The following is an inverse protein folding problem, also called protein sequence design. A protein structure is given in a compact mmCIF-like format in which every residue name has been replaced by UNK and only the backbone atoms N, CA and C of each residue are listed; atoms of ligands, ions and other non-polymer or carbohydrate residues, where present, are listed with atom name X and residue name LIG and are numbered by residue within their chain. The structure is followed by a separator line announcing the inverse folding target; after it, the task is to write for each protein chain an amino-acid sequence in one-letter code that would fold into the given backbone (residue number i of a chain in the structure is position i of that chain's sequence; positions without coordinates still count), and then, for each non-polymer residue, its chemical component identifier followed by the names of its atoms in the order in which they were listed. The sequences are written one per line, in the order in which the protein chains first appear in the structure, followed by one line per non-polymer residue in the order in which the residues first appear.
data_IF_812478603041
#
_entry.id   IF_812478603041
#
_cell.length_a   1.000
_cell.length_b   1.000
_cell.length_c   1.000
_cell.angle_alpha   90.00
_cell.angle_beta   90.00
_cell.angle_gamma   90.00
#
_symmetry.space_group_name_H-M   'P 1'
#
loop_
_entity.id
_entity.type
_entity.pdbx_description
1 polymer ?
#
# COMPACT_ATOMS: atom_id res chain seq x y z
N UNK A 1 -14.38 -34.46 -29.33
CA UNK A 1 -13.36 -34.87 -28.19
C UNK A 1 -11.83 -34.18 -28.70
N UNK A 2 -11.63 -33.50 -27.59
CA UNK A 2 -10.37 -32.63 -27.58
C UNK A 2 -10.17 -32.40 -26.24
N UNK A 3 -8.85 -33.42 -25.79
CA UNK A 3 -8.40 -33.26 -24.70
C UNK A 3 -7.37 -32.19 -24.52
N UNK A 4 -8.00 -31.32 -24.04
CA UNK A 4 -6.84 -30.09 -22.68
C UNK A 4 -6.21 -30.64 -21.87
N UNK A 5 -5.19 -30.99 -21.95
CA UNK A 5 -4.35 -31.29 -20.37
C UNK A 5 -4.20 -30.20 -19.37
N UNK A 6 -5.15 -30.09 -18.75
CA UNK A 6 -5.06 -29.48 -17.41
C UNK A 6 -4.08 -29.53 -17.42
N UNK A 7 -2.70 -29.10 -17.13
CA UNK A 7 -1.87 -29.42 -15.72
C UNK A 7 -1.81 -28.82 -14.56
N UNK A 8 -2.66 -29.56 -14.10
CA UNK A 8 -2.27 -29.29 -12.11
C UNK A 8 -1.36 -29.45 -11.92
N UNK A 9 -0.67 -28.21 -11.86
CA UNK A 9 0.82 -28.30 -10.92
C UNK A 9 0.33 -28.35 -9.27
N UNK A 10 0.56 -29.48 -8.73
CA UNK A 10 -0.01 -29.30 -7.22
C UNK A 10 1.70 -29.33 -6.74
N UNK A 11 2.26 -28.39 -5.96
CA UNK A 11 3.54 -27.86 -5.12
C UNK A 11 3.47 -28.97 -4.05
N UNK A 12 3.36 -30.14 -4.29
CA UNK A 12 3.44 -31.11 -3.11
C UNK A 12 4.73 -30.38 -1.88
N UNK A 13 5.68 -29.82 -1.91
CA UNK A 13 6.51 -29.47 -1.01
C UNK A 13 6.17 -28.32 0.00
N UNK A 14 4.83 -28.53 0.09
CA UNK A 14 4.43 -27.47 1.40
C UNK A 14 3.33 -28.40 1.96
N UNK A 15 3.40 -28.82 2.98
CA UNK A 15 2.59 -29.16 4.04
C UNK A 15 1.48 -28.00 4.37
N UNK A 16 0.75 -27.53 3.84
CA UNK A 16 0.56 -26.43 3.73
C UNK A 16 -1.77 -26.30 3.59
N UNK A 17 -1.55 -25.47 4.75
CA UNK A 17 -3.50 -25.14 4.45
C UNK A 17 -3.80 -24.89 3.27
N UNK A 18 -3.37 -24.79 2.11
CA UNK A 18 -3.51 -24.04 0.91
C UNK A 18 -3.28 -24.79 -0.52
N UNK A 19 -4.22 -24.85 -1.62
CA UNK A 19 -4.05 -25.66 -2.52
C UNK A 19 -3.71 -24.30 -3.86
N UNK A 20 -2.89 -24.50 -4.55
CA UNK A 20 -2.99 -23.40 -5.81
C UNK A 20 -3.17 -24.18 -7.07
N UNK A 21 -4.01 -23.69 -7.92
CA UNK A 21 -4.44 -24.49 -8.93
C UNK A 21 -4.22 -23.48 -9.93
N UNK A 22 -3.34 -23.65 -11.15
CA UNK A 22 -3.26 -22.66 -12.19
C UNK A 22 -3.71 -23.23 -13.48
N UNK A 23 -4.95 -22.62 -14.19
CA UNK A 23 -5.49 -23.08 -15.74
C UNK A 23 -5.11 -22.31 -16.58
N UNK A 24 -4.76 -22.91 -17.65
CA UNK A 24 -4.38 -22.31 -19.11
C UNK A 24 -4.96 -20.89 -19.16
N UNK A 25 -4.40 -19.62 -19.54
CA UNK A 25 -4.59 -18.30 -19.86
C UNK A 25 -4.47 -17.66 -18.60
N UNK A 26 -3.11 -17.82 -17.55
CA UNK A 26 -2.87 -17.18 -16.44
C UNK A 26 -4.00 -17.16 -14.97
N UNK A 27 -4.79 -17.96 -14.96
CA UNK A 27 -6.20 -17.96 -14.35
C UNK A 27 -5.78 -19.23 -13.28
N UNK A 28 -5.33 -18.35 -11.64
CA UNK A 28 -5.04 -18.51 -10.74
C UNK A 28 -6.11 -18.91 -9.49
N UNK A 29 -6.24 -20.20 -9.39
CA UNK A 29 -7.41 -20.18 -7.82
C UNK A 29 -6.16 -20.56 -7.01
N UNK A 30 -7.05 -20.14 -5.39
CA UNK A 30 -6.49 -20.85 -4.48
C UNK A 30 -7.93 -21.55 -3.66
N UNK A 31 -7.36 -22.74 -3.17
CA UNK A 31 -7.79 -23.44 -2.28
C UNK A 31 -7.67 -23.42 -0.77
N UNK A 32 -8.47 -23.52 0.34
CA UNK A 32 -8.11 -23.83 1.79
C UNK A 32 -8.35 -25.43 1.95
N UNK A 33 -7.60 -26.46 2.44
CA UNK A 33 -7.89 -27.72 2.74
C UNK A 33 -8.23 -27.66 3.91
N UNK A 34 -9.81 -28.01 4.31
CA UNK A 34 -10.38 -28.03 5.49
C UNK A 34 -10.97 -29.94 5.67
N UNK A 35 -10.13 -30.15 6.54
CA UNK A 35 -10.69 -31.72 6.69
C UNK A 35 -11.10 -32.76 5.31
N UNK A 36 -9.80 -32.25 4.32
CA UNK A 36 -10.07 -32.88 3.28
C UNK A 36 -10.78 -32.57 1.75
N UNK A 37 -11.67 -31.23 2.16
CA UNK A 37 -12.63 -30.77 1.67
C UNK A 37 -11.36 -29.27 0.99
N UNK A 38 -11.29 -29.65 -0.59
CA UNK A 38 -10.94 -28.01 -0.72
C UNK A 38 -12.19 -27.17 -1.05
N UNK A 39 -11.78 -25.73 -0.53
CA UNK A 39 -12.75 -24.40 -0.19
C UNK A 39 -12.45 -23.30 -1.01
N UNK A 40 -12.66 -22.73 -2.02
CA UNK A 40 -12.60 -21.95 -2.80
C UNK A 40 -11.56 -20.46 -1.73
N UNK A 41 -10.70 -19.31 -1.69
CA UNK A 41 -10.30 -18.87 -1.03
C UNK A 41 -10.07 -17.53 -2.18
N UNK A 42 -10.76 -16.55 -2.04
CA UNK A 42 -10.33 -15.59 -2.62
C UNK A 42 -8.74 -15.23 -2.19
N UNK A 43 -8.00 -14.76 -3.32
CA UNK A 43 -6.49 -14.17 -3.08
C UNK A 43 -6.06 -12.91 -3.67
N UNK A 44 -5.26 -12.15 -3.12
CA UNK A 44 -4.65 -10.66 -3.77
C UNK A 44 -3.05 -11.34 -4.41
N UNK A 45 -3.20 -11.30 -5.69
CA UNK A 45 -1.88 -11.81 -6.18
C UNK A 45 -0.62 -10.61 -5.63
N UNK A 46 0.22 -10.20 -5.38
CA UNK A 46 1.36 -9.50 -4.71
C UNK A 46 2.49 -10.16 -6.07
N UNK A 47 2.71 -9.40 -6.63
CA UNK A 47 3.94 -9.56 -7.93
C UNK A 47 5.50 -9.93 -7.60
N UNK A 48 6.01 -9.98 -7.45
CA UNK A 48 7.55 -10.42 -6.69
C UNK A 48 8.22 -8.99 -6.66
N UNK A 49 8.99 -8.65 -5.55
CA UNK A 49 9.72 -7.39 -5.63
C UNK A 49 10.65 -7.12 -7.12
N UNK A 50 11.31 -8.22 -7.51
CA UNK A 50 12.00 -8.07 -8.45
C UNK A 50 11.55 -7.81 -9.89
N UNK A 51 10.27 -8.18 -9.88
CA UNK A 51 9.14 -7.94 -10.92
C UNK A 51 8.25 -6.86 -11.02
N UNK A 52 8.35 -6.16 -10.12
CA UNK A 52 8.18 -4.47 -9.90
C UNK A 52 7.97 -3.94 -10.65
N UNK A 53 9.84 -3.90 -10.47
CA UNK A 53 10.73 -2.91 -10.93
C UNK A 53 11.68 -3.54 -11.91
N UNK A 54 11.39 -4.70 -12.85
CA UNK A 54 11.96 -4.88 -13.70
C UNK A 54 12.25 -4.07 -14.95
N UNK A 55 11.64 -3.43 -15.00
CA UNK A 55 11.98 -2.31 -16.14
C UNK A 55 12.30 -1.23 -16.38
N UNK A 56 12.70 -1.25 -14.82
CA UNK A 56 13.30 0.21 -14.49
C UNK A 56 15.06 0.03 -14.04
N UNK A 57 14.72 -1.58 -14.00
CA UNK A 57 17.01 -2.18 -13.67
C UNK A 57 17.48 -1.28 -15.12
N UNK A 58 18.26 -0.71 -14.59
CA UNK A 58 19.55 0.48 -15.62
C UNK A 58 18.84 1.80 -15.88
N UNK A 59 17.96 2.17 -15.20
CA UNK A 59 17.77 3.61 -15.11
C UNK A 59 17.47 4.30 -13.88
N UNK A 60 17.29 3.57 -12.82
CA UNK A 60 16.86 3.99 -11.26
C UNK A 60 17.55 2.87 -10.45
N UNK A 61 18.68 3.11 -9.95
CA UNK A 61 18.88 2.00 -8.72
C UNK A 61 18.13 1.89 -7.69
N UNK A 62 16.61 1.65 -8.19
CA UNK A 62 15.05 1.23 -7.26
C UNK A 62 15.31 0.94 -6.05
N UNK A 63 16.66 0.31 -5.57
CA UNK A 63 17.54 -0.30 -4.32
C UNK A 63 17.94 0.43 -3.14
N UNK A 64 18.24 1.96 -3.96
CA UNK A 64 19.09 2.57 -3.29
C UNK A 64 17.74 3.61 -2.52
N UNK A 65 16.52 3.84 -2.85
CA UNK A 65 15.66 4.21 -2.25
C UNK A 65 15.15 3.55 -1.09
N UNK A 66 14.89 2.27 -1.48
CA UNK A 66 14.09 0.89 -0.30
C UNK A 66 14.30 1.18 1.04
N UNK A 67 15.63 1.43 1.07
CA UNK A 67 16.40 1.78 2.92
C UNK A 67 16.13 2.73 3.41
N UNK A 68 15.10 3.70 2.34
CA UNK A 68 15.14 5.10 2.91
C UNK A 68 13.38 5.11 3.51
N UNK A 69 13.70 6.23 4.44
CA UNK A 69 12.50 6.72 5.23
C UNK A 69 12.15 7.96 4.82
N UNK A 70 11.06 8.38 4.66
CA UNK A 70 10.57 9.68 3.91
C UNK A 70 9.69 10.43 5.47
N UNK A 71 9.61 11.43 5.79
CA UNK A 71 8.39 12.52 6.45
C UNK A 71 7.97 13.56 5.52
N UNK A 72 6.74 13.52 5.20
CA UNK A 72 5.37 14.45 4.52
C UNK A 72 4.80 14.99 5.46
N UNK A 73 4.65 16.26 6.00
CA UNK A 73 3.87 17.04 6.68
C UNK A 73 3.34 18.00 5.82
N UNK A 74 1.39 17.41 5.35
CA UNK A 74 1.06 18.14 4.39
C UNK A 74 1.03 17.35 3.58
N UNK A 75 -0.60 16.74 3.36
CA UNK A 75 -0.80 15.57 2.29
C UNK A 75 -2.08 16.09 1.30
N UNK A 76 -2.03 18.06 0.87
CA UNK A 76 -2.83 18.71 0.18
C UNK A 76 -2.33 18.33 -1.24
N UNK A 77 -2.65 19.30 -2.40
CA UNK A 77 -1.94 18.86 -3.60
C UNK A 77 -0.77 18.35 -3.86
N UNK A 78 -0.04 19.38 -3.23
CA UNK A 78 1.78 19.03 -3.51
C UNK A 78 2.34 17.57 -2.75
N UNK A 79 1.99 17.71 -1.29
CA UNK A 79 2.61 16.40 -0.65
C UNK A 79 1.87 15.01 -0.67
N UNK A 80 0.38 15.36 -1.39
CA UNK A 80 -0.21 13.66 -1.75
C UNK A 80 0.70 13.49 -3.22
N UNK A 81 1.00 14.34 -4.13
CA UNK A 81 1.54 13.59 -5.32
C UNK A 81 3.33 13.57 -4.89
N UNK A 82 4.31 14.48 -4.40
CA UNK A 82 5.18 13.65 -3.67
C UNK A 82 5.23 12.34 -3.78
N UNK A 83 4.16 11.85 -2.18
CA UNK A 83 4.43 10.41 -1.96
C UNK A 83 3.90 10.10 -2.19
N UNK A 84 3.24 9.97 -3.71
CA UNK A 84 2.92 8.75 -4.63
C UNK A 84 4.32 8.38 -5.81
N UNK A 85 5.02 9.53 -6.18
CA UNK A 85 5.87 9.71 -6.91
C UNK A 85 7.28 8.85 -5.82
N UNK A 86 7.30 9.41 -4.99
CA UNK A 86 8.08 8.07 -4.48
C UNK A 86 8.10 7.08 -3.71
N UNK A 87 6.63 6.43 -4.30
CA UNK A 87 6.69 5.42 -4.47
C UNK A 87 6.94 4.77 -5.37
N UNK A 88 6.55 5.32 -6.85
CA UNK A 88 7.17 4.84 -8.11
C UNK A 88 8.49 4.70 -7.90
N UNK A 89 9.45 5.15 -7.63
CA UNK A 89 10.72 5.56 -6.88
C UNK A 89 11.36 4.53 -5.82
N UNK A 90 10.48 3.98 -5.65
CA UNK A 90 11.07 2.87 -4.68
C UNK A 90 11.36 3.33 -3.12
N UNK A 91 10.89 4.12 -2.99
CA UNK A 91 10.75 4.21 -1.17
C UNK A 91 10.21 3.52 -0.90
N UNK A 92 10.59 2.27 0.54
CA UNK A 92 10.26 1.75 1.36
C UNK A 92 9.23 2.51 2.96
N UNK A 93 9.80 3.43 2.99
CA UNK A 93 9.05 3.99 4.07
C UNK A 93 9.11 5.56 4.82
N UNK A 94 7.69 5.56 5.29
CA UNK A 94 6.65 6.56 5.18
C UNK A 94 6.26 6.89 6.50
N UNK A 95 6.66 8.31 7.11
CA UNK A 95 5.74 9.22 7.83
C UNK A 95 5.05 10.07 7.69
N UNK A 96 3.51 9.72 7.40
CA UNK A 96 2.23 10.73 6.82
C UNK A 96 2.35 11.58 8.04
N UNK A 97 2.02 12.90 7.60
CA UNK A 97 1.66 13.79 9.00
C UNK A 97 0.26 14.57 8.03
N UNK A 98 -0.95 14.44 8.41
CA UNK A 98 -1.90 15.31 8.18
C UNK A 98 -3.22 15.33 9.15
N UNK A 99 -3.92 16.07 9.43
CA UNK A 99 -5.13 15.84 10.09
C UNK A 99 -6.13 16.25 9.44
N UNK A 100 -6.08 16.72 8.22
CA UNK A 100 -7.32 17.19 7.47
C UNK A 100 -8.34 15.72 6.81
N UNK A 101 -9.45 15.64 6.50
CA UNK A 101 -10.06 14.68 5.52
C UNK A 101 -9.85 15.44 4.42
N UNK A 102 -10.20 14.35 3.14
CA UNK A 102 -10.70 14.61 1.57
C UNK A 102 -12.00 15.14 1.54
N UNK A 103 -11.91 16.67 1.42
CA UNK A 103 -13.25 17.47 0.63
C UNK A 103 -13.36 17.66 -0.01
N UNK A 104 -14.49 17.75 -0.93
CA UNK A 104 -15.03 17.72 -2.18
C UNK A 104 -13.88 19.04 -3.17
N UNK A 105 -14.34 20.12 -2.49
CA UNK A 105 -13.27 21.29 -2.75
C UNK A 105 -11.50 20.75 -3.43
N UNK A 106 -11.29 19.71 -2.71
CA UNK A 106 -9.82 19.08 -2.85
C UNK A 106 -9.43 18.39 -4.30
N UNK A 107 -10.60 17.61 -4.85
CA UNK A 107 -10.79 16.93 -6.01
C UNK A 107 -10.19 17.55 -6.91
N UNK A 108 -10.23 18.62 -7.15
CA UNK A 108 -9.43 19.28 -8.36
C UNK A 108 -8.52 19.51 -8.76
N UNK A 109 -7.53 19.52 -6.99
CA UNK A 109 -5.76 19.68 -7.52
C UNK A 109 -5.35 18.67 -6.38
N UNK A 110 -6.11 17.39 -5.66
CA UNK A 110 -5.49 16.44 -4.72
C UNK A 110 -5.30 15.14 -5.78
N UNK A 111 -4.68 14.54 -5.26
CA UNK A 111 -4.36 13.19 -5.85
C UNK A 111 -5.72 11.82 -6.13
N UNK A 112 -6.42 12.07 -4.39
CA UNK A 112 -7.55 11.55 -4.61
C UNK A 112 -8.81 11.70 -5.11
N UNK A 113 -9.60 11.07 -5.53
CA UNK A 113 -11.02 10.84 -6.39
C UNK A 113 -12.01 10.91 -5.27
N UNK A 114 -12.75 10.71 -6.16
CA UNK A 114 -14.33 10.87 -5.12
C UNK A 114 -14.35 9.74 -4.35
N UNK A 115 -14.45 8.63 -4.32
CA UNK A 115 -13.87 7.28 -3.30
C UNK A 115 -13.06 7.34 -2.08
N UNK A 116 -12.11 8.10 -2.24
CA UNK A 116 -11.90 8.81 -0.59
C UNK A 116 -12.52 10.25 0.14
N UNK A 117 -13.39 10.71 -0.51
CA UNK A 117 -14.03 11.69 0.19
C UNK A 117 -14.56 11.70 2.11
N UNK A 118 -14.08 12.39 2.63
CA UNK A 118 -14.42 11.91 3.53
C UNK A 118 -13.29 11.18 4.50
N UNK A 119 -12.68 10.57 4.03
CA UNK A 119 -11.62 9.81 4.60
C UNK A 119 -10.33 10.90 4.90
N UNK A 120 -9.54 10.30 5.85
CA UNK A 120 -8.34 10.93 6.39
C UNK A 120 -7.08 10.81 5.42
N UNK A 121 -6.43 12.35 5.17
CA UNK A 121 -5.83 12.30 4.02
C UNK A 121 -5.04 11.35 4.09
N UNK A 122 -4.45 11.08 5.61
CA UNK A 122 -3.57 9.87 5.66
C UNK A 122 -3.58 8.47 5.17
N UNK A 123 -4.91 8.45 5.45
CA UNK A 123 -5.71 7.11 5.22
C UNK A 123 -5.60 7.25 3.92
N UNK A 124 -6.30 8.00 3.26
CA UNK A 124 -6.48 7.62 1.31
C UNK A 124 -4.85 8.08 0.96
N UNK A 125 -3.71 8.73 1.41
CA UNK A 125 -2.36 8.61 0.93
C UNK A 125 -1.77 7.13 0.78
N UNK A 126 -1.92 6.58 2.05
CA UNK A 126 -1.49 5.37 2.44
C UNK A 126 -1.53 4.26 1.71
N UNK A 127 -3.48 4.29 1.21
CA UNK A 127 -4.00 3.20 0.45
C UNK A 127 -2.94 3.59 -0.89
N UNK A 128 -3.32 4.69 -1.90
CA UNK A 128 -2.31 5.45 -2.76
C UNK A 128 -0.86 4.90 -3.10
N UNK A 129 0.03 4.99 -1.84
CA UNK A 129 1.33 4.72 -1.79
C UNK A 129 1.44 3.11 -2.11
N UNK A 130 0.78 2.16 -1.24
CA UNK A 130 0.31 0.62 -1.16
C UNK A 130 0.14 0.16 -2.52
N UNK A 131 -0.87 0.83 -3.50
CA UNK A 131 -0.81 0.86 -4.58
C UNK A 131 0.21 0.38 -6.00
N UNK A 132 0.93 1.39 -5.47
CA UNK A 132 2.23 1.79 -6.29
C UNK A 132 2.92 0.59 -5.67
N UNK A 133 3.46 0.82 -4.56
CA UNK A 133 4.68 -0.01 -4.10
C UNK A 133 3.82 -1.00 -2.87
N UNK A 134 3.89 -2.21 -3.07
CA UNK A 134 3.09 -2.84 -2.15
C UNK A 134 3.53 -3.73 -0.68
N UNK A 135 5.47 -2.92 -0.78
CA UNK A 135 6.46 -3.52 -0.11
C UNK A 135 6.61 -1.87 1.08
N UNK A 136 5.74 -0.73 0.36
CA UNK A 136 6.15 0.23 1.41
C UNK A 136 5.44 -0.15 2.90
N UNK A 137 6.56 0.44 3.60
CA UNK A 137 5.83 0.21 5.09
C UNK A 137 4.95 1.89 5.15
N UNK A 138 4.20 2.03 5.90
CA UNK A 138 3.43 3.84 6.23
C UNK A 138 2.98 3.69 7.65
N UNK A 139 3.85 4.77 8.46
CA UNK A 139 3.42 5.14 9.87
C UNK A 139 2.62 6.33 9.28
N UNK A 140 1.19 6.29 10.10
CA UNK A 140 0.33 7.59 9.81
C UNK A 140 0.40 8.53 10.85
N UNK A 141 0.10 9.67 11.04
CA UNK A 141 0.19 10.65 11.78
C UNK A 141 -1.03 11.71 11.93
N UNK A 142 -2.48 11.56 12.22
CA UNK A 142 -3.42 12.31 12.18
C UNK A 142 -3.30 13.72 12.85
N UNK A 143 -2.46 14.23 13.36
CA UNK A 143 -2.05 15.42 14.00
C UNK A 143 -1.68 16.63 13.59
N UNK A 144 -2.59 17.82 14.24
CA UNK A 144 -2.24 19.16 14.03
C UNK A 144 -0.74 19.59 14.85
N UNK A 145 -0.02 19.70 13.94
CA UNK A 145 1.53 19.86 14.70
C UNK A 145 1.39 21.56 15.20
N UNK A 146 0.77 22.43 14.49
CA UNK A 146 0.35 23.65 15.28
C UNK A 146 -0.14 23.69 16.83
N UNK A 147 -0.64 22.79 16.94
CA UNK A 147 -1.14 22.62 18.49
C UNK A 147 -0.12 21.56 19.48
N UNK A 148 0.74 21.26 18.99
CA UNK A 148 1.83 20.06 19.69
C UNK A 148 2.71 21.33 20.56
N UNK A 149 2.80 22.71 20.13
CA UNK A 149 3.44 23.57 21.31
C UNK A 149 2.66 24.19 22.33
N UNK A 150 1.38 24.26 22.68
CA UNK A 150 0.46 24.63 23.43
C UNK A 150 0.48 23.89 24.70
N UNK A 151 1.68 22.87 25.16
CA UNK A 151 2.33 22.24 26.44
C UNK A 151 1.62 23.71 27.31
N UNK A 152 0.84 23.29 28.62
CA UNK A 152 0.39 24.44 29.30
C UNK A 152 1.57 25.62 30.00
N UNK A 153 1.56 26.93 30.13
CA UNK A 153 1.92 28.04 30.50
C UNK A 153 1.40 28.56 31.63
N UNK A 154 0.49 27.74 31.70
CA UNK A 154 -0.80 28.04 32.91
C UNK A 154 -0.54 27.27 34.31
N UNK A 155 0.03 27.33 34.50
CA UNK A 155 0.58 26.31 36.11
C UNK A 155 2.03 26.85 36.65
N UNK A 156 1.53 27.97 37.04
CA UNK A 156 2.55 28.81 38.26
C UNK A 156 2.06 30.12 38.34
N UNK A 157 1.22 30.08 39.19
CA UNK A 157 1.03 31.44 39.65
C UNK A 157 -0.09 31.63 40.44
N UNK A 158 -0.42 32.28 41.62
CA UNK A 158 -0.99 32.35 42.95
C UNK A 158 -1.48 31.20 43.64
N UNK A 159 -1.13 31.16 45.11
CA UNK A 159 -1.09 32.50 46.20
C UNK A 159 -2.17 32.39 46.71
#
# INVERSE_FOLDING_TARGET
FFLSTSTVVVNEGYKGRFCIIVRAEDDVHVYEKVNGELIPRAFEYIPAKDELYSRSKGILEVNVLEGKRVMIVGLGSFGSQIAIELAKAGVGSYSLWDFDRVELHNLARHTCGIQELGRLKTNAIEDAILAKNPYARVDKFAYDISQAGRVDERGSGQG
#
